data_IF_121334060032
#
_entry.id   IF_121334060032
#
_cell.length_a   1.000
_cell.length_b   1.000
_cell.length_c   1.000
_cell.angle_alpha   90.00
_cell.angle_beta   90.00
_cell.angle_gamma   90.00
#
_symmetry.space_group_name_H-M   'P 1'
#
loop_
_entity.id
_entity.type
_entity.pdbx_description
1 polymer ?
#
# COMPACT_ATOMS: atom_id res chain seq x y z
N UNK A 1 7.43 -19.87 104.71
CA UNK A 1 7.56 -19.14 103.54
C UNK A 1 8.17 -19.88 102.28
N UNK A 2 9.27 -20.91 102.25
CA UNK A 2 9.67 -20.98 100.90
C UNK A 2 8.70 -21.91 99.97
N UNK A 3 7.38 -22.83 100.61
CA UNK A 3 6.95 -23.22 100.05
C UNK A 3 5.52 -22.21 99.68
N UNK A 4 5.20 -21.43 99.96
CA UNK A 4 4.41 -20.45 99.24
C UNK A 4 5.01 -19.75 97.75
N UNK A 5 6.09 -19.86 97.92
CA UNK A 5 7.24 -18.84 96.96
C UNK A 5 7.08 -19.98 96.05
N UNK A 6 7.13 -21.49 96.02
CA UNK A 6 6.82 -21.88 95.11
C UNK A 6 5.79 -22.48 94.64
N UNK A 7 4.56 -21.99 95.40
CA UNK A 7 3.28 -21.79 94.26
C UNK A 7 3.01 -21.11 93.78
N UNK A 8 3.39 -19.48 94.48
CA UNK A 8 3.56 -18.78 93.33
C UNK A 8 4.14 -18.56 91.90
N UNK A 9 5.36 -18.72 92.40
CA UNK A 9 6.40 -19.61 91.09
C UNK A 9 5.80 -20.39 89.89
N UNK A 10 5.09 -21.57 90.23
CA UNK A 10 3.88 -22.17 89.19
C UNK A 10 2.98 -21.64 88.94
N UNK A 11 2.09 -20.99 89.79
CA UNK A 11 1.43 -20.35 88.92
C UNK A 11 1.46 -19.24 88.05
N UNK A 12 2.96 -18.49 88.21
CA UNK A 12 3.21 -17.65 86.90
C UNK A 12 3.47 -18.33 85.75
N UNK A 13 4.32 -19.66 85.99
CA UNK A 13 4.67 -20.79 85.01
C UNK A 13 3.72 -20.92 84.16
N UNK A 14 2.46 -21.29 84.85
CA UNK A 14 1.17 -21.67 84.36
C UNK A 14 0.50 -20.73 83.45
N UNK A 15 0.85 -19.30 83.88
CA UNK A 15 -0.15 -18.22 83.46
C UNK A 15 0.93 -17.69 82.20
N UNK A 16 2.37 -17.95 82.01
CA UNK A 16 2.83 -17.82 81.15
C UNK A 16 2.58 -19.09 79.88
N UNK A 17 2.12 -19.83 80.57
CA UNK A 17 2.44 -21.27 79.43
C UNK A 17 0.80 -21.17 78.65
N UNK A 18 -0.16 -20.52 79.51
CA UNK A 18 -1.62 -20.63 79.29
C UNK A 18 -1.83 -19.11 78.25
N UNK A 19 -0.82 -17.83 78.30
CA UNK A 19 -1.04 -16.76 77.78
C UNK A 19 -0.08 -17.11 75.81
N UNK A 20 1.04 -18.28 75.98
CA UNK A 20 1.46 -18.61 74.82
C UNK A 20 0.30 -19.88 73.80
N UNK A 21 -0.65 -20.44 74.79
CA UNK A 21 -0.97 -21.55 73.80
C UNK A 21 -2.42 -19.87 73.32
N UNK A 22 -2.71 -18.98 73.78
CA UNK A 22 -4.02 -18.35 73.96
C UNK A 22 -3.03 -16.74 72.26
N UNK A 23 -1.82 -16.81 72.28
CA UNK A 23 -1.41 -16.25 71.54
C UNK A 23 -1.00 -16.73 69.94
N UNK A 24 -0.72 -18.43 70.06
CA UNK A 24 -0.66 -18.85 68.79
C UNK A 24 -2.05 -19.71 68.43
N UNK A 25 -3.09 -18.69 68.72
CA UNK A 25 -4.07 -19.69 67.80
C UNK A 25 -4.96 -18.49 66.70
N UNK A 26 -4.18 -17.89 66.20
CA UNK A 26 -4.95 -16.48 65.54
C UNK A 26 -3.61 -16.50 63.58
N UNK A 27 -3.16 -17.84 64.00
CA UNK A 27 -1.90 -17.75 62.51
C UNK A 27 -2.35 -18.49 61.26
N UNK A 28 -3.63 -18.99 61.44
CA UNK A 28 -4.12 -19.71 59.86
C UNK A 28 -5.55 -19.74 58.99
N UNK A 29 -6.20 -18.77 59.21
CA UNK A 29 -7.71 -18.42 58.28
C UNK A 29 -7.58 -16.86 57.82
N UNK A 30 -7.01 -16.71 56.83
CA UNK A 30 -7.48 -15.53 55.77
C UNK A 30 -5.87 -14.85 55.79
N UNK A 31 -4.78 -15.41 54.52
CA UNK A 31 -4.14 -14.94 54.00
C UNK A 31 -5.70 -15.04 52.50
N UNK A 32 -5.79 -13.58 52.36
CA UNK A 32 -6.74 -13.39 50.87
C UNK A 32 -6.19 -13.47 49.65
N UNK A 33 -6.16 -14.55 49.08
CA UNK A 33 -5.28 -14.69 47.61
C UNK A 33 -5.76 -13.33 46.93
N UNK A 34 -4.73 -12.41 46.58
CA UNK A 34 -5.58 -10.90 46.45
C UNK A 34 -4.81 -11.17 44.74
N UNK A 35 -6.03 -12.23 44.05
CA UNK A 35 -5.50 -12.25 42.14
C UNK A 35 -5.62 -10.93 42.21
N UNK A 36 -4.20 -10.63 41.23
CA UNK A 36 -4.64 -9.38 40.71
C UNK A 36 -5.08 -9.75 39.24
N UNK A 37 -6.47 -9.15 39.30
CA UNK A 37 -7.53 -9.10 38.08
C UNK A 37 -6.38 -8.28 36.95
N UNK A 38 -5.71 -8.87 35.94
CA UNK A 38 -5.16 -8.07 34.30
C UNK A 38 -5.94 -6.92 33.90
N UNK A 39 -5.55 -5.97 34.27
CA UNK A 39 -6.39 -4.68 33.73
C UNK A 39 -7.57 -4.96 32.40
N UNK A 40 -8.51 -5.19 32.23
CA UNK A 40 -9.63 -5.14 31.52
C UNK A 40 -9.16 -4.05 30.39
N UNK A 41 -8.69 -5.14 29.36
CA UNK A 41 -8.14 -3.67 28.45
C UNK A 41 -9.31 -2.93 27.93
N UNK A 42 -8.82 -1.30 27.91
CA UNK A 42 -9.82 -0.37 28.46
C UNK A 42 -10.16 -0.50 26.80
N UNK A 43 -11.32 -0.37 26.27
CA UNK A 43 -12.17 -0.84 24.68
C UNK A 43 -12.18 1.00 24.80
N UNK A 44 -11.20 1.58 23.37
CA UNK A 44 -11.11 3.18 22.69
C UNK A 44 -12.18 2.53 21.95
N UNK A 45 -13.05 3.76 21.68
CA UNK A 45 -13.64 3.97 20.74
C UNK A 45 -13.24 5.33 19.65
N UNK A 46 -13.01 4.79 18.69
CA UNK A 46 -12.09 5.85 17.52
C UNK A 46 -12.83 6.19 16.50
N UNK A 47 -12.92 6.97 15.25
CA UNK A 47 -12.98 7.04 14.55
C UNK A 47 -11.48 6.62 13.23
N UNK A 48 -11.84 5.80 12.66
CA UNK A 48 -11.03 5.31 11.56
C UNK A 48 -11.24 5.64 10.27
N UNK A 49 -10.19 6.14 9.50
CA UNK A 49 -10.54 6.29 7.82
C UNK A 49 -10.35 5.11 6.95
N UNK A 50 -10.80 4.80 6.01
CA UNK A 50 -10.48 3.26 4.94
C UNK A 50 -10.77 4.78 3.72
N UNK A 51 -9.82 4.00 3.16
CA UNK A 51 -10.21 4.14 1.47
C UNK A 51 -10.64 2.96 0.67
N UNK A 52 -11.78 3.03 -0.32
CA UNK A 52 -12.42 2.26 -0.89
C UNK A 52 -12.52 2.80 -1.96
N UNK A 53 -12.79 2.18 -3.72
CA UNK A 53 -12.62 2.84 -4.80
C UNK A 53 -13.72 3.17 -4.70
N UNK A 54 -14.16 4.57 -5.68
CA UNK A 54 -15.48 5.13 -5.95
C UNK A 54 -16.16 3.81 -6.94
N UNK A 55 -17.21 3.88 -7.68
CA UNK A 55 -18.40 3.31 -8.32
C UNK A 55 -17.62 3.35 -9.72
N UNK A 56 -16.72 4.22 -10.29
CA UNK A 56 -16.65 4.18 -11.63
C UNK A 56 -14.59 3.35 -11.52
N UNK A 57 -14.48 3.12 -10.63
CA UNK A 57 -12.70 2.36 -10.25
C UNK A 57 -11.74 3.21 -10.74
N UNK A 58 -11.95 4.41 -10.52
CA UNK A 58 -11.01 5.83 -11.04
C UNK A 58 -10.38 6.14 -9.93
N UNK A 59 -10.69 6.29 -8.65
CA UNK A 59 -9.84 6.58 -7.66
C UNK A 59 -10.44 6.34 -6.25
N UNK A 60 -9.50 6.73 -5.19
CA UNK A 60 -9.94 5.90 -3.97
C UNK A 60 -11.06 7.21 -3.38
N UNK A 61 -11.84 6.85 -2.60
CA UNK A 61 -12.64 7.60 -1.98
C UNK A 61 -12.80 7.26 0.05
N UNK A 62 -12.60 8.77 0.66
CA UNK A 62 -12.56 8.41 2.28
C UNK A 62 -13.60 7.92 2.77
N UNK A 63 -13.93 7.04 3.32
CA UNK A 63 -15.08 6.54 3.89
C UNK A 63 -14.05 6.59 5.97
N UNK A 64 -15.03 7.09 6.65
CA UNK A 64 -15.13 7.11 8.02
C UNK A 64 -15.85 6.46 8.49
N UNK A 65 -15.05 5.14 9.53
CA UNK A 65 -16.08 4.50 10.79
C UNK A 65 -15.44 4.37 11.76
N UNK A 66 -16.56 4.34 12.98
CA UNK A 66 -16.72 4.69 13.97
C UNK A 66 -16.30 3.16 14.48
N UNK A 67 -15.08 2.32 15.41
CA UNK A 67 -14.52 0.91 16.11
C UNK A 67 -14.38 1.35 17.26
N UNK A 68 -15.11 -0.01 17.92
CA UNK A 68 -14.10 -0.06 19.33
C UNK A 68 -13.05 -0.96 19.52
N UNK A 69 -11.85 -0.60 19.81
CA UNK A 69 -10.81 -1.21 19.96
C UNK A 69 -9.90 -1.66 21.10
N UNK A 70 -9.25 -2.45 21.67
CA UNK A 70 -7.98 -2.21 22.28
C UNK A 70 -6.91 -1.92 21.34
N UNK A 71 -6.09 -1.48 22.00
CA UNK A 71 -4.70 -0.50 21.29
C UNK A 71 -4.31 -1.51 20.35
N UNK A 72 -3.68 -2.80 20.85
CA UNK A 72 -3.26 -3.90 20.43
C UNK A 72 -3.58 -4.63 19.08
N UNK A 73 -4.30 -4.11 18.62
CA UNK A 73 -5.35 -4.93 17.24
C UNK A 73 -5.97 -3.38 16.33
N UNK A 74 -5.15 -2.94 16.22
CA UNK A 74 -5.46 -1.16 15.34
C UNK A 74 -5.28 -1.66 13.90
N UNK A 75 -4.28 -1.92 13.56
CA UNK A 75 -3.38 -2.53 12.39
C UNK A 75 -4.59 -3.42 11.90
N UNK A 76 -4.32 -4.68 12.48
CA UNK A 76 -5.60 -5.58 12.18
C UNK A 76 -6.99 -5.37 12.05
N UNK A 77 -7.77 -4.63 12.77
CA UNK A 77 -8.94 -3.99 13.08
C UNK A 77 -9.67 -3.22 11.44
N UNK A 78 -8.69 -2.15 11.10
CA UNK A 78 -8.35 -1.86 10.17
C UNK A 78 -8.74 -2.51 8.20
N UNK A 79 -7.46 -3.70 8.81
CA UNK A 79 -7.55 -4.89 7.61
C UNK A 79 -8.94 -5.24 7.62
N UNK A 80 -9.45 -5.92 8.30
CA UNK A 80 -10.45 -6.20 8.65
C UNK A 80 -11.54 -6.20 8.07
N UNK A 81 -11.40 -4.57 8.55
CA UNK A 81 -13.04 -3.43 8.10
C UNK A 81 -12.97 -3.28 6.75
N UNK A 82 -11.97 -3.01 6.09
CA UNK A 82 -11.60 -3.46 4.67
C UNK A 82 -11.70 -4.51 4.17
N UNK A 83 -11.87 -5.91 4.78
CA UNK A 83 -12.40 -7.03 3.98
C UNK A 83 -13.84 -6.82 4.45
N UNK A 84 -14.39 -6.59 5.25
CA UNK A 84 -15.71 -6.74 5.51
C UNK A 84 -16.69 -5.69 3.80
N UNK A 85 -16.10 -4.67 3.80
CA UNK A 85 -16.48 -3.74 2.44
C UNK A 85 -16.53 -2.67 2.48
N UNK A 86 -17.21 -1.90 1.61
CA UNK A 86 -17.84 -0.62 2.13
C UNK A 86 -19.28 -0.49 2.44
N UNK A 87 -19.69 0.45 3.44
CA UNK A 87 -20.81 0.21 3.84
C UNK A 87 -22.09 1.53 2.71
N UNK A 88 -21.18 2.27 1.82
CA UNK A 88 -21.71 3.12 1.29
C UNK A 88 -21.50 2.95 -0.25
N UNK A 89 -23.01 2.95 -0.70
CA UNK A 89 -23.33 2.31 -2.06
C UNK A 89 -22.75 2.49 -3.24
N UNK A 90 -22.19 4.02 -3.20
CA UNK A 90 -21.44 4.50 -4.67
C UNK A 90 -20.33 3.96 -4.70
N UNK A 91 -19.36 3.58 -3.57
CA UNK A 91 -18.44 3.02 -3.50
C UNK A 91 -18.20 1.59 -3.38
N UNK A 92 -17.13 0.99 -4.13
CA UNK A 92 -17.06 -0.83 -4.19
C UNK A 92 -16.14 -1.14 -3.58
N UNK A 93 -16.40 -2.87 -3.18
CA UNK A 93 -14.95 -3.58 -2.80
C UNK A 93 -13.93 -4.31 -3.39
N UNK A 94 -13.07 -3.86 -3.44
CA UNK A 94 -12.02 -4.61 -4.21
C UNK A 94 -10.93 -5.45 -3.45
N UNK A 95 -11.43 -5.89 -2.12
CA UNK A 95 -10.60 -6.55 -1.67
C UNK A 95 -12.07 -7.73 -1.19
N UNK A 96 -11.79 -9.20 -1.72
CA UNK A 96 -12.45 -10.05 -1.83
C UNK A 96 -12.68 -10.49 -0.51
N UNK A 97 -13.88 -10.75 -0.16
CA UNK A 97 -14.90 -10.89 1.40
C UNK A 97 -14.43 -12.11 1.99
N UNK A 98 -14.15 -13.32 0.73
CA UNK A 98 -13.33 -14.93 1.34
C UNK A 98 -12.17 -14.46 2.14
N UNK A 99 -11.39 -12.86 1.31
CA UNK A 99 -9.85 -12.85 2.19
C UNK A 99 -9.76 -13.07 3.46
N UNK A 100 -9.03 -14.02 4.38
CA UNK A 100 -8.19 -13.91 5.46
C UNK A 100 -6.97 -13.04 5.96
N UNK A 101 -6.91 -12.42 6.87
CA UNK A 101 -6.01 -11.97 7.26
C UNK A 101 -5.75 -12.72 8.39
N UNK A 102 -4.11 -13.69 7.85
CA UNK A 102 -3.19 -14.63 8.60
C UNK A 102 -2.16 -13.67 9.68
N UNK A 103 -1.70 -12.69 9.02
CA UNK A 103 -0.98 -12.19 10.46
C UNK A 103 -0.54 -10.57 9.72
N UNK A 104 -0.45 -9.55 10.43
CA UNK A 104 0.07 -8.46 10.57
C UNK A 104 1.00 -7.85 11.59
N UNK A 105 2.40 -7.81 11.37
CA UNK A 105 2.90 -7.12 12.22
C UNK A 105 3.86 -5.51 11.38
N UNK A 106 3.73 -4.69 12.82
CA UNK A 106 4.72 -3.42 12.34
C UNK A 106 5.66 -3.49 12.80
N UNK A 107 6.88 -3.16 11.76
CA UNK A 107 8.10 -3.10 12.31
C UNK A 107 8.99 -2.13 11.57
N UNK A 108 9.85 -0.95 12.11
CA UNK A 108 9.90 -0.14 12.00
C UNK A 108 9.78 0.86 10.95
N UNK A 109 8.29 0.93 11.44
CA UNK A 109 7.45 1.68 10.36
C UNK A 109 6.55 0.77 9.02
N UNK A 110 7.00 -0.07 8.85
CA UNK A 110 6.49 -0.89 7.73
C UNK A 110 5.13 -2.06 8.13
N UNK A 111 4.38 -1.56 8.11
CA UNK A 111 3.58 -3.02 8.27
C UNK A 111 3.85 -4.51 7.39
N UNK A 112 3.74 -5.50 7.67
CA UNK A 112 4.33 -6.50 7.01
C UNK A 112 2.57 -7.68 7.15
N UNK A 113 2.12 -7.33 5.86
CA UNK A 113 0.52 -8.62 5.96
C UNK A 113 0.80 -9.42 5.25
N UNK A 114 0.52 -10.65 6.03
CA UNK A 114 0.02 -11.92 4.96
C UNK A 114 -1.65 -12.31 5.10
N UNK A 115 -1.69 -12.44 3.58
CA UNK A 115 -3.33 -12.66 3.06
C UNK A 115 -3.35 -13.82 2.88
N UNK A 116 -4.70 -14.56 2.87
CA UNK A 116 -4.99 -15.48 1.77
C UNK A 116 -5.28 -15.59 0.64
N UNK A 117 -4.64 -16.51 -0.15
CA UNK A 117 -4.77 -16.81 -1.77
C UNK A 117 -6.15 -16.46 -1.91
N UNK A 118 -7.08 -16.07 -1.24
CA UNK A 118 -8.61 -15.44 -2.03
C UNK A 118 -8.31 -14.23 -2.34
N UNK A 119 -7.42 -13.13 -1.41
CA UNK A 119 -6.96 -11.89 -2.27
C UNK A 119 -7.10 -11.95 -3.35
N UNK A 120 -5.99 -12.52 -4.05
CA UNK A 120 -5.58 -12.95 -4.94
C UNK A 120 -6.75 -13.60 -6.64
N UNK A 121 -6.95 -14.87 -5.99
CA UNK A 121 -7.70 -15.93 -6.69
C UNK A 121 -9.11 -15.25 -6.88
N UNK A 122 -9.79 -15.21 -5.84
CA UNK A 122 -11.19 -14.29 -5.89
C UNK A 122 -11.63 -12.73 -6.21
N UNK A 123 -10.28 -12.33 -6.60
CA UNK A 123 -10.11 -10.57 -7.24
C UNK A 123 -10.76 -10.78 -8.69
N UNK A 124 -11.57 -10.22 -9.03
CA UNK A 124 -12.13 -9.19 -10.21
C UNK A 124 -11.24 -9.18 -11.04
N UNK A 125 -11.08 -9.80 -11.90
CA UNK A 125 -9.68 -9.75 -13.22
C UNK A 125 -10.28 -8.44 -13.78
N UNK A 126 -9.05 -7.92 -14.16
CA UNK A 126 -9.24 -6.69 -14.82
C UNK A 126 -9.48 -5.06 -14.23
N UNK A 127 -9.34 -4.09 -15.27
CA UNK A 127 -9.31 -2.93 -14.44
C UNK A 127 -8.30 -2.37 -13.16
N UNK A 128 -8.90 -1.12 -12.66
CA UNK A 128 -7.64 -1.04 -11.94
C UNK A 128 -7.51 -1.59 -10.52
N UNK A 129 -8.09 -3.00 -10.02
CA UNK A 129 -8.50 -3.42 -9.28
C UNK A 129 -7.68 -3.87 -8.62
N UNK A 130 -6.28 -4.22 -8.86
CA UNK A 130 -4.87 -4.63 -8.40
C UNK A 130 -4.76 -3.88 -7.78
N UNK A 131 -4.53 -2.55 -8.04
CA UNK A 131 -3.76 -0.88 -7.90
C UNK A 131 -4.62 -0.55 -6.65
N UNK A 132 -6.14 -0.55 -6.86
CA UNK A 132 -6.79 -0.19 -5.86
C UNK A 132 -6.74 -0.82 -4.25
N UNK A 133 -6.91 -1.91 -4.58
CA UNK A 133 -6.93 -3.16 -3.56
C UNK A 133 -5.94 -2.82 -2.93
N UNK A 134 -4.50 -3.01 -3.11
CA UNK A 134 -3.35 -2.38 -2.32
C UNK A 134 -3.08 -0.90 -2.05
N UNK A 135 -3.55 -0.03 -2.79
CA UNK A 135 -3.49 1.29 -1.92
C UNK A 135 -5.08 1.60 -1.06
N UNK A 136 -6.17 1.18 -1.41
CA UNK A 136 -7.65 0.95 -0.22
C UNK A 136 -6.50 0.23 1.23
N UNK A 137 -6.15 -0.74 1.42
CA UNK A 137 -4.49 -1.22 2.02
C UNK A 137 -3.66 -0.18 2.83
N UNK A 138 -3.02 0.18 2.08
CA UNK A 138 -1.24 1.32 1.72
C UNK A 138 -2.13 2.60 2.70
N UNK A 139 -3.06 3.27 1.74
CA UNK A 139 -3.72 4.29 1.95
C UNK A 139 -4.55 4.44 3.50
N UNK A 140 -5.29 3.71 4.00
CA UNK A 140 -5.93 3.15 5.38
C UNK A 140 -5.31 3.01 6.26
N UNK A 141 -4.00 2.23 5.74
CA UNK A 141 -3.04 1.33 7.08
C UNK A 141 -2.22 3.21 7.36
N UNK A 142 -1.43 3.74 6.91
CA UNK A 142 -0.63 4.78 6.55
C UNK A 142 -1.70 5.98 7.48
N UNK A 143 -2.55 6.16 7.49
CA UNK A 143 -3.47 7.16 8.28
C UNK A 143 -2.76 7.07 9.67
N UNK A 144 -2.31 5.57 10.24
CA UNK A 144 -1.75 5.55 11.07
C UNK A 144 -0.10 6.09 11.58
N UNK A 145 0.22 7.39 11.97
CA UNK A 145 1.02 7.87 11.97
C UNK A 145 2.52 7.12 11.73
N UNK A 146 2.34 6.25 12.50
CA UNK A 146 3.28 5.25 12.99
C UNK A 146 3.73 4.34 11.78
N UNK A 147 3.26 4.06 10.58
CA UNK A 147 3.22 3.22 9.81
C UNK A 147 3.39 4.44 8.68
N UNK A 148 4.37 3.70 7.67
CA UNK A 148 5.00 4.92 6.70
C UNK A 148 4.87 3.88 5.67
N UNK A 149 5.01 2.70 5.67
CA UNK A 149 4.70 1.89 4.47
C UNK A 149 4.48 0.51 4.82
N UNK A 150 3.96 -0.63 3.56
CA UNK A 150 2.96 -1.58 3.71
C UNK A 150 3.44 -3.05 2.77
N UNK A 151 3.99 -3.58 3.29
CA UNK A 151 4.12 -4.86 2.52
C UNK A 151 3.56 -6.04 2.32
N UNK A 152 2.79 -6.44 1.31
CA UNK A 152 1.83 -7.58 1.43
C UNK A 152 2.68 -8.80 0.57
N UNK A 153 2.08 -9.97 1.60
CA UNK A 153 2.51 -11.10 1.07
C UNK A 153 0.87 -11.86 1.10
N UNK A 154 0.76 -13.04 -0.04
CA UNK A 154 -0.18 -13.82 -0.15
C UNK A 154 0.12 -15.30 -0.10
N UNK A 155 -0.60 -15.70 0.87
CA UNK A 155 0.06 -17.43 1.44
C UNK A 155 1.56 -17.28 1.91
N UNK A 156 2.30 -15.85 2.46
CA UNK A 156 3.47 -16.33 2.85
C UNK A 156 3.80 -15.87 2.05
N UNK A 157 3.60 -15.57 0.43
CA UNK A 157 4.78 -15.43 -0.81
C UNK A 157 4.54 -14.19 -0.71
N UNK A 158 5.24 -13.45 -1.62
CA UNK A 158 6.02 -12.08 -1.75
C UNK A 158 6.56 -11.74 -3.23
N UNK A 159 7.05 -13.18 -3.72
CA UNK A 159 7.85 -12.88 -5.10
C UNK A 159 6.51 -12.68 -6.10
N UNK A 160 6.56 -12.16 -6.91
CA UNK A 160 6.23 -12.14 -8.55
C UNK A 160 4.94 -11.07 -8.26
N UNK A 161 3.89 -11.49 -8.64
CA UNK A 161 2.75 -9.94 -8.79
C UNK A 161 1.24 -10.49 -8.44
N UNK A 162 0.61 -9.42 -7.50
CA UNK A 162 -0.61 -9.93 -7.21
C UNK A 162 -1.72 -10.65 -8.29
N UNK A 163 -1.79 -10.00 -9.21
CA UNK A 163 -2.36 -10.52 -10.19
C UNK A 163 -1.07 -10.60 -11.68
N UNK A 164 -1.38 -9.31 -12.15
CA UNK A 164 -1.11 -9.02 -13.81
C UNK A 164 -0.19 -7.87 -12.96
N UNK A 165 -0.31 -6.71 -12.41
CA UNK A 165 0.51 -5.54 -12.72
C UNK A 165 1.62 -4.99 -11.67
N UNK A 166 0.55 -5.49 -10.26
CA UNK A 166 1.04 -4.72 -9.02
C UNK A 166 2.54 -6.01 -8.30
N UNK A 167 3.88 -5.84 -8.01
CA UNK A 167 4.77 -6.65 -7.57
C UNK A 167 4.18 -6.56 -5.96
N UNK A 168 4.64 -7.95 -5.77
CA UNK A 168 4.31 -8.42 -3.77
C UNK A 168 5.71 -8.17 -2.87
N UNK A 169 6.69 -7.91 -3.67
CA UNK A 169 7.83 -7.71 -3.85
C UNK A 169 8.46 -6.22 -2.85
N UNK A 170 8.00 -5.91 -2.61
CA UNK A 170 7.91 -4.16 -2.37
C UNK A 170 6.96 -3.62 -1.23
N UNK A 171 7.11 -2.87 -0.76
CA UNK A 171 6.67 -1.84 0.10
C UNK A 171 6.39 -0.36 0.08
N UNK A 172 4.73 -0.51 -0.44
CA UNK A 172 4.37 0.24 -1.19
C UNK A 172 4.42 1.95 0.16
N UNK A 173 3.77 2.92 -0.10
CA UNK A 173 3.71 3.94 0.31
C UNK A 173 2.57 4.74 0.16
N UNK A 174 2.26 5.65 1.03
CA UNK A 174 1.00 6.30 0.77
C UNK A 174 1.08 7.09 -1.01
N UNK A 175 -0.19 6.86 -1.47
CA UNK A 175 -0.21 7.32 -2.46
C UNK A 175 -1.73 8.46 -2.42
N UNK A 176 -2.06 9.11 -2.60
CA UNK A 176 -2.75 10.64 -2.31
C UNK A 176 -3.38 10.88 -3.70
N UNK A 177 -2.73 10.52 -4.60
CA UNK A 177 -3.04 11.58 -6.01
C UNK A 177 -4.11 10.54 -6.03
N UNK A 178 -3.92 9.07 -5.86
CA UNK A 178 -5.53 8.17 -6.18
C UNK A 178 -6.45 8.98 -5.21
N UNK A 179 -6.11 9.60 -4.88
CA UNK A 179 -7.42 10.37 -3.71
C UNK A 179 -7.99 11.26 -4.71
N UNK A 180 -7.82 11.95 -5.37
CA UNK A 180 -7.52 13.26 -5.61
C UNK A 180 -7.72 13.17 -7.57
N UNK A 181 -7.24 12.60 -7.90
CA UNK A 181 -6.70 12.25 -9.69
C UNK A 181 -7.24 10.96 -10.20
N UNK A 182 -8.02 10.70 -10.93
CA UNK A 182 -8.62 9.65 -11.72
C UNK A 182 -6.42 8.64 -12.11
N UNK A 183 -6.91 6.88 -11.94
CA UNK A 183 -6.15 6.40 -12.03
C UNK A 183 -6.46 6.29 -13.83
N UNK A 184 -4.69 6.93 -14.09
CA UNK A 184 -4.97 6.86 -16.00
C UNK A 184 -4.65 5.78 -16.63
N UNK A 185 -5.81 4.97 -17.36
CA UNK A 185 -5.57 4.11 -18.39
C UNK A 185 -4.04 4.28 -19.30
N UNK A 186 -3.29 3.08 -19.64
CA UNK A 186 -2.18 3.42 -21.24
C UNK A 186 -2.27 4.45 -21.94
N UNK A 187 -3.73 4.77 -22.58
CA UNK A 187 -4.60 5.29 -23.58
C UNK A 187 -4.07 6.81 -23.06
N UNK A 188 -4.56 7.04 -21.87
CA UNK A 188 -4.93 8.36 -21.37
C UNK A 188 -3.56 8.86 -21.42
N UNK A 189 -2.34 8.23 -20.53
CA UNK A 189 -0.70 8.10 -20.42
C UNK A 189 -0.52 8.48 -21.68
N UNK A 190 -0.57 7.76 -22.99
CA UNK A 190 -0.08 8.62 -24.36
C UNK A 190 -0.54 9.38 -24.98
N UNK A 191 -1.84 9.65 -24.74
CA UNK A 191 -2.64 11.02 -24.83
C UNK A 191 -2.24 12.42 -24.39
N UNK A 192 -1.85 12.38 -22.95
CA UNK A 192 -1.42 12.55 -21.76
C UNK A 192 0.01 13.42 -22.54
N UNK A 193 0.87 12.30 -22.65
CA UNK A 193 2.51 12.34 -23.32
C UNK A 193 2.38 13.43 -24.98
N UNK A 194 1.38 13.28 -25.75
CA UNK A 194 1.57 13.98 -26.56
C UNK A 194 0.90 14.93 -26.69
N UNK A 195 -0.16 15.42 -25.77
CA UNK A 195 -0.11 16.44 -25.68
C UNK A 195 0.88 17.51 -24.70
N UNK A 196 1.52 16.86 -24.22
CA UNK A 196 2.54 17.86 -23.18
C UNK A 196 3.69 18.34 -24.17
N UNK A 197 4.18 16.80 -24.97
CA UNK A 197 5.05 16.91 -26.22
C UNK A 197 4.54 18.47 -27.48
N UNK A 198 3.06 18.43 -27.74
CA UNK A 198 2.69 19.44 -28.73
C UNK A 198 3.10 20.56 -27.86
N UNK A 199 2.33 20.56 -26.55
CA UNK A 199 2.11 21.80 -25.75
C UNK A 199 4.07 22.29 -25.34
N UNK A 200 5.14 21.76 -25.76
CA UNK A 200 6.51 21.89 -25.53
C UNK A 200 6.79 22.06 -24.10
N UNK A 201 5.74 21.10 -22.72
CA UNK A 201 6.07 21.09 -21.66
C UNK A 201 5.99 19.42 -21.34
N UNK A 202 7.60 19.29 -21.99
CA UNK A 202 8.74 18.23 -22.02
C UNK A 202 8.61 17.79 -21.24
N UNK A 203 8.96 18.37 -19.82
CA UNK A 203 9.27 18.04 -17.84
C UNK A 203 8.20 17.05 -18.16
N UNK A 204 6.73 17.67 -18.27
CA UNK A 204 5.75 16.33 -17.53
C UNK A 204 5.71 15.16 -18.37
N UNK A 205 6.14 15.08 -19.93
CA UNK A 205 6.07 13.90 -20.59
C UNK A 205 6.71 13.22 -20.33
N UNK A 206 8.43 13.74 -19.90
CA UNK A 206 9.35 12.71 -19.28
C UNK A 206 8.81 12.35 -18.29
N UNK A 207 8.28 12.60 -16.99
CA UNK A 207 8.07 12.26 -15.86
C UNK A 207 6.56 11.02 -16.01
N UNK A 208 6.08 11.02 -17.23
CA UNK A 208 5.31 9.87 -17.88
C UNK A 208 6.02 8.75 -17.98
N UNK A 209 7.16 8.68 -18.67
CA UNK A 209 8.25 7.11 -18.82
C UNK A 209 8.76 6.61 -18.07
N UNK A 210 9.14 5.69 -18.04
CA UNK A 210 10.26 4.42 -16.81
C UNK A 210 11.04 4.47 -17.77
N UNK A 211 12.00 4.85 -16.98
CA UNK A 211 13.71 4.63 -17.87
C UNK A 211 14.04 3.55 -16.59
N UNK A 212 14.54 2.28 -17.28
CA UNK A 212 15.05 1.34 -16.82
C UNK A 212 16.29 1.52 -16.66
N UNK A 213 16.58 0.64 -15.65
CA UNK A 213 18.13 0.84 -15.29
C UNK A 213 19.39 0.25 -16.17
N UNK A 214 18.79 -0.15 -17.37
CA UNK A 214 19.68 -0.38 -18.25
C UNK A 214 19.77 0.68 -19.56
N UNK A 215 19.15 1.77 -19.18
CA UNK A 215 18.67 2.98 -19.91
C UNK A 215 19.02 4.14 -19.81
N UNK A 216 20.08 5.36 -19.65
CA UNK A 216 21.07 5.94 -19.46
C UNK A 216 20.43 7.36 -20.44
N UNK A 217 19.22 7.59 -20.23
CA UNK A 217 18.23 8.73 -21.08
C UNK A 217 18.10 9.47 -19.86
N UNK A 218 18.70 10.44 -19.36
CA UNK A 218 18.66 11.52 -18.83
C UNK A 218 17.51 12.79 -19.47
N UNK A 219 17.15 13.66 -18.89
CA UNK A 219 16.20 14.94 -19.35
C UNK A 219 16.57 15.76 -20.00
N UNK A 220 18.36 16.47 -19.97
CA UNK A 220 18.92 16.87 -21.57
C UNK A 220 18.86 16.15 -22.42
N UNK A 221 19.44 15.47 -22.41
CA UNK A 221 19.01 14.50 -23.71
C UNK A 221 17.52 14.56 -24.13
N UNK A 222 16.45 13.81 -23.68
CA UNK A 222 15.09 13.68 -24.01
C UNK A 222 14.40 15.39 -24.38
N UNK A 223 14.97 16.37 -23.68
CA UNK A 223 14.62 17.82 -23.88
C UNK A 223 15.14 17.99 -25.36
N UNK A 224 16.42 17.91 -25.75
CA UNK A 224 16.77 18.06 -26.99
C UNK A 224 16.30 17.40 -28.24
N UNK A 225 15.95 16.01 -27.93
CA UNK A 225 15.53 15.30 -28.71
C UNK A 225 13.81 15.89 -29.49
N UNK A 226 13.46 16.25 -28.36
CA UNK A 226 11.93 16.37 -28.26
C UNK A 226 12.00 17.92 -29.32
N UNK A 227 12.46 18.51 -28.68
CA UNK A 227 12.83 20.03 -29.24
C UNK A 227 13.51 19.79 -30.84
N UNK A 228 14.34 19.52 -31.08
CA UNK A 228 14.32 18.87 -32.53
C UNK A 228 13.53 18.15 -33.24
N UNK A 229 12.44 17.37 -32.65
CA UNK A 229 11.04 16.89 -33.60
C UNK A 229 10.22 17.64 -33.66
N UNK A 230 10.40 18.69 -33.14
CA UNK A 230 9.90 20.11 -33.37
C UNK A 230 7.99 19.86 -33.80
N UNK A 231 7.17 18.52 -32.80
CA UNK A 231 6.14 18.05 -32.98
C UNK A 231 5.21 19.42 -32.75
N UNK A 232 3.89 19.49 -33.25
CA UNK A 232 3.18 20.76 -33.25
C UNK A 232 1.44 19.85 -32.66
N UNK A 233 1.56 19.05 -33.89
CA UNK A 233 0.16 18.55 -33.95
C UNK A 233 0.09 16.99 -33.78
N UNK A 234 -0.60 16.45 -32.98
CA UNK A 234 -0.95 14.72 -33.28
C UNK A 234 -2.27 14.34 -34.02
N UNK A 235 -2.36 13.56 -34.02
CA UNK A 235 -3.85 12.25 -34.43
C UNK A 235 -3.42 10.94 -34.02
N UNK A 236 -4.34 10.70 -33.20
CA UNK A 236 -4.33 8.68 -33.20
C UNK A 236 -5.56 8.29 -33.38
N UNK A 237 -5.20 7.56 -34.81
CA UNK A 237 -6.05 7.13 -35.59
C UNK A 237 -7.54 5.88 -34.77
N UNK A 238 -6.42 5.04 -34.28
CA UNK A 238 -6.85 3.67 -33.59
C UNK A 238 -5.93 2.96 -32.84
N UNK A 239 -6.28 2.38 -32.34
CA UNK A 239 -5.51 1.57 -30.90
C UNK A 239 -5.48 -0.21 -30.17
N UNK A 240 -4.83 -0.61 -30.20
CA UNK A 240 -5.16 -2.48 -30.03
C UNK A 240 -4.03 -2.21 -28.56
N UNK A 241 -4.89 -2.52 -27.56
CA UNK A 241 -4.37 -3.14 -26.34
C UNK A 241 -3.96 -4.78 -25.76
N UNK A 242 -2.77 -4.90 -25.61
CA UNK A 242 -2.76 -6.25 -25.51
C UNK A 242 -2.00 -6.71 -23.96
N UNK A 243 -2.44 -7.29 -22.82
CA UNK A 243 -1.66 -7.09 -22.09
C UNK A 243 -0.92 -8.45 -21.42
N UNK A 244 -0.08 -8.50 -20.86
CA UNK A 244 1.09 -9.51 -20.47
C UNK A 244 1.23 -9.51 -19.42
N UNK A 245 1.98 -10.86 -18.61
CA UNK A 245 2.40 -10.89 -17.55
C UNK A 245 2.57 -9.85 -16.34
N UNK A 246 3.51 -9.04 -17.09
CA UNK A 246 4.64 -7.89 -16.49
C UNK A 246 4.38 -6.68 -16.97
N UNK A 247 3.68 -6.46 -18.40
CA UNK A 247 3.85 -5.64 -19.20
C UNK A 247 2.54 -5.35 -20.04
N UNK A 248 1.68 -4.14 -20.30
CA UNK A 248 1.06 -3.26 -21.50
C UNK A 248 1.71 -3.66 -22.63
N UNK A 249 1.19 -3.67 -24.20
CA UNK A 249 1.28 -3.25 -25.10
C UNK A 249 0.37 -2.62 -26.00
N UNK A 250 0.05 -1.27 -26.10
CA UNK A 250 -0.63 -0.72 -27.05
C UNK A 250 0.11 -0.44 -28.22
N UNK A 251 -0.83 -0.76 -29.23
CA UNK A 251 -0.13 -0.38 -31.03
C UNK A 251 -1.49 0.43 -30.86
N UNK A 252 -0.92 1.34 -31.53
CA UNK A 252 -0.96 3.02 -31.87
C UNK A 252 -0.83 3.08 -33.50
N UNK A 253 -2.20 3.39 -34.48
CA UNK A 253 -1.78 4.08 -35.51
C UNK A 253 -2.32 5.49 -35.59
N UNK A 254 -1.31 6.42 -35.80
CA UNK A 254 -1.39 7.83 -35.50
C UNK A 254 -0.35 8.74 -36.48
N UNK A 255 -0.45 9.91 -36.56
CA UNK A 255 0.09 10.88 -37.36
C UNK A 255 0.74 12.54 -36.40
N UNK A 256 1.69 12.99 -36.81
CA UNK A 256 2.16 13.85 -35.89
C UNK A 256 3.03 14.73 -37.24
N UNK A 257 2.53 16.30 -37.07
CA UNK A 257 3.12 17.28 -37.65
C UNK A 257 3.95 17.74 -37.20
N UNK A 258 4.87 18.63 -37.93
CA UNK A 258 6.10 19.40 -37.04
C UNK A 258 5.82 21.05 -37.75
N UNK A 259 6.72 21.56 -36.67
CA UNK A 259 6.84 23.24 -37.29
C UNK A 259 7.00 23.55 -38.93
N UNK A 260 7.66 22.48 -39.39
CA UNK A 260 8.06 22.38 -40.69
C UNK A 260 6.82 22.47 -41.97
N UNK A 261 5.49 21.98 -41.31
CA UNK A 261 4.45 21.55 -41.73
C UNK A 261 4.86 19.97 -42.34
N UNK A 262 6.06 19.19 -42.02
CA UNK A 262 6.19 17.83 -42.35
C UNK A 262 4.99 16.91 -41.51
N UNK A 263 4.58 15.92 -42.34
CA UNK A 263 3.47 14.73 -41.63
C UNK A 263 4.20 13.62 -41.99
N UNK A 264 3.92 13.09 -40.61
CA UNK A 264 4.73 11.72 -40.15
C UNK A 264 3.35 10.73 -40.04
N UNK A 265 3.39 9.88 -40.33
CA UNK A 265 2.16 8.41 -40.12
C UNK A 265 3.01 7.20 -39.93
N UNK A 266 2.23 6.72 -38.82
CA UNK A 266 2.58 5.61 -38.22
C UNK A 266 1.65 4.62 -38.27
N UNK A 267 2.02 3.38 -38.46
CA UNK A 267 0.88 2.17 -38.59
C UNK A 267 1.86 0.99 -37.48
N UNK A 268 0.67 0.67 -36.54
CA UNK A 268 1.05 -0.34 -35.68
C UNK A 268 2.42 -0.29 -34.96
N UNK A 269 2.45 1.46 -34.23
CA UNK A 269 3.64 1.44 -33.53
C UNK A 269 3.15 0.94 -31.89
N UNK A 270 4.45 0.23 -31.40
CA UNK A 270 4.34 -0.48 -29.99
C UNK A 270 4.55 0.73 -29.27
N UNK A 271 3.70 1.22 -27.95
CA UNK A 271 4.25 1.56 -27.08
C UNK A 271 3.54 0.48 -25.44
N UNK A 272 4.99 0.13 -25.00
CA UNK A 272 4.97 -0.66 -24.08
C UNK A 272 4.82 0.22 -22.49
N UNK A 273 4.60 -0.69 -21.82
CA UNK A 273 4.07 -0.04 -20.47
C UNK A 273 4.60 -1.12 -19.36
N UNK A 274 4.94 0.00 -18.08
CA UNK A 274 4.78 -1.00 -16.97
C UNK A 274 3.73 -0.03 -16.02
N UNK A 275 3.27 -0.71 -15.01
CA UNK A 275 2.88 -0.50 -13.99
C UNK A 275 3.83 0.10 -12.67
N UNK A 276 4.50 1.13 -12.69
CA UNK A 276 5.16 1.43 -11.57
C UNK A 276 4.60 2.01 -10.61
N UNK A 277 4.21 0.81 -9.52
CA UNK A 277 3.70 1.13 -7.86
C UNK A 277 2.52 2.04 -8.39
N UNK A 278 1.52 1.35 -9.31
CA UNK A 278 0.42 2.11 -9.32
C UNK A 278 -0.18 2.84 -10.05
N UNK A 279 0.82 3.56 -10.92
CA UNK A 279 0.99 4.54 -12.10
C UNK A 279 1.95 3.95 -13.43
N UNK A 280 0.72 3.96 -14.52
CA UNK A 280 0.83 3.45 -15.55
C UNK A 280 2.64 4.49 -16.65
N UNK A 281 3.62 4.51 -16.83
CA UNK A 281 4.63 4.59 -17.12
C UNK A 281 5.10 3.93 -19.10
N UNK A 282 5.22 4.79 -19.66
CA UNK A 282 5.62 4.29 -21.38
C UNK A 282 7.20 4.06 -20.73
N UNK A 283 7.31 2.87 -21.36
CA UNK A 283 8.49 2.11 -21.34
C UNK A 283 9.39 2.65 -22.21
N UNK A 284 11.19 3.44 -21.57
CA UNK A 284 11.71 4.09 -22.50
C UNK A 284 12.38 3.31 -23.48
N UNK A 285 12.92 1.55 -23.53
CA UNK A 285 13.16 0.99 -23.95
C UNK A 285 12.69 1.04 -25.64
N UNK A 286 11.61 1.69 -26.32
CA UNK A 286 11.46 1.75 -27.31
C UNK A 286 11.64 3.02 -28.17
N UNK A 287 12.32 4.17 -27.22
CA UNK A 287 12.77 5.07 -28.18
C UNK A 287 14.48 4.88 -28.48
N UNK A 288 15.24 4.14 -27.79
CA UNK A 288 16.65 4.30 -28.34
C UNK A 288 17.15 3.58 -29.88
N UNK A 289 15.74 3.22 -30.38
CA UNK A 289 15.85 2.73 -32.11
C UNK A 289 15.58 4.45 -32.88
N UNK A 290 15.56 5.25 -31.75
CA UNK A 290 15.06 6.86 -32.27
C UNK A 290 16.71 7.65 -32.46
N UNK A 291 17.15 7.53 -31.66
CA UNK A 291 18.63 8.47 -31.48
C UNK A 291 19.54 7.60 -32.52
N UNK A 292 19.71 6.06 -32.97
CA UNK A 292 20.67 5.90 -33.60
C UNK A 292 20.72 5.92 -34.96
N UNK A 293 19.53 6.76 -35.65
CA UNK A 293 19.51 6.67 -36.78
C UNK A 293 19.83 8.34 -37.63
N UNK A 294 20.10 9.59 -36.79
CA UNK A 294 20.51 10.71 -37.19
C UNK A 294 21.29 11.59 -36.66
N UNK A 295 22.69 10.89 -36.89
CA UNK A 295 23.90 11.56 -36.42
C UNK A 295 24.68 10.79 -37.71
N UNK A 296 24.74 10.69 -38.80
CA UNK A 296 25.46 10.16 -40.08
C UNK A 296 26.42 11.45 -39.84
N UNK A 297 27.03 12.13 -39.36
CA UNK A 297 27.95 13.49 -39.96
C UNK A 297 28.62 12.56 -41.07
N UNK A 298 27.67 12.85 -42.13
CA UNK A 298 28.53 13.24 -43.55
C UNK A 298 29.52 14.58 -43.33
N UNK A 299 30.75 14.19 -42.91
CA UNK A 299 32.06 15.10 -42.91
C UNK A 299 32.49 14.81 -44.48
N UNK A 300 31.90 16.44 -45.19
CA UNK A 300 32.86 16.64 -46.76
C UNK A 300 33.70 17.64 -46.27
N UNK A 301 34.72 17.72 -47.21
CA UNK A 301 35.77 18.06 -46.74
C UNK A 301 36.39 19.37 -46.35
#
# INVERSE_FOLDING_TARGET
MKKILIYLLLIVVLVISFNRIMLNKDNNINEELKVEIAPIPEKTVELITLYFPDGGKQYLTRENRVIEHTVEQRERIILEELIKGTIDKEKIAVIPATTKLYSVVTKNGTAYINLSNEFKSDMQFGGNNEILAIYSIVNSLTELKTIKSVQISVDGQKEGVLQKYMPLDYAYKQNLSLVNNPIRTPIEIVKDYFNFIKNEDYRNAFDLLYNPSNVNIDYSMYYHFQKERGVREYNIYSYEMTGYNEFIVVKFDYSEKTWTGDEFHYKNKDFKFTNHYGEWKIVIEDLPRFFNNSIKFNNSP
#
